data_IF_788081023925
#
_entry.id   IF_788081023925
#
_cell.length_a   1.000
_cell.length_b   1.000
_cell.length_c   1.000
_cell.angle_alpha   90.00
_cell.angle_beta   90.00
_cell.angle_gamma   90.00
#
_symmetry.space_group_name_H-M   'P 1'
#
loop_
_entity.id
_entity.type
_entity.pdbx_description
1 polymer ?
#
# COMPACT_ATOMS: atom_id res chain seq x y z
N UNK A 1 2.91 52.67 25.85
CA UNK A 1 2.44 51.68 25.00
C UNK A 1 3.84 50.95 24.76
N UNK A 2 3.87 50.08 25.83
CA UNK A 2 5.08 48.79 25.79
C UNK A 2 4.44 47.82 25.39
N UNK A 3 5.42 47.34 24.12
CA UNK A 3 5.24 46.06 23.15
C UNK A 3 5.93 45.47 24.08
N UNK A 4 5.62 43.79 24.35
CA UNK A 4 6.12 42.86 25.52
C UNK A 4 7.30 42.19 24.93
N UNK A 5 8.48 42.09 25.18
CA UNK A 5 9.67 41.55 24.76
C UNK A 5 8.78 39.82 23.82
N UNK A 6 9.81 40.24 22.56
CA UNK A 6 9.92 38.92 22.31
C UNK A 6 10.94 38.00 22.22
N UNK A 7 10.72 36.66 23.42
CA UNK A 7 10.93 35.23 23.55
C UNK A 7 11.69 34.95 22.02
N UNK A 8 13.62 35.25 22.78
CA UNK A 8 14.29 34.92 21.38
C UNK A 8 14.84 33.24 21.43
N UNK A 9 13.81 32.35 21.64
CA UNK A 9 14.06 30.82 21.25
C UNK A 9 15.61 30.84 20.66
N UNK A 10 16.76 30.19 20.81
CA UNK A 10 17.94 30.09 19.86
C UNK A 10 17.01 29.33 18.94
N UNK A 11 17.48 29.52 17.45
CA UNK A 11 17.41 28.84 16.56
C UNK A 11 18.10 27.32 16.53
N UNK A 12 17.24 25.85 16.22
CA UNK A 12 18.12 24.62 16.01
C UNK A 12 19.43 25.45 15.34
N UNK A 13 20.70 24.28 15.67
CA UNK A 13 21.83 24.60 14.59
C UNK A 13 21.32 24.15 13.14
N UNK A 14 21.66 24.90 11.79
CA UNK A 14 21.63 24.64 10.63
C UNK A 14 22.30 23.64 9.92
N UNK A 15 22.54 22.36 9.59
CA UNK A 15 23.31 21.94 9.10
C UNK A 15 23.23 21.69 7.49
N UNK A 16 24.38 21.75 7.04
CA UNK A 16 24.20 21.59 5.04
C UNK A 16 24.56 20.40 4.85
N UNK A 17 23.60 19.84 3.99
CA UNK A 17 23.98 18.07 3.82
C UNK A 17 24.91 18.28 2.30
N UNK A 18 25.88 19.17 1.76
CA UNK A 18 26.49 18.76 0.72
C UNK A 18 27.46 17.41 0.90
N UNK A 19 27.64 16.34 1.85
CA UNK A 19 28.27 15.45 1.83
C UNK A 19 26.89 14.55 1.30
N UNK A 20 25.71 14.58 1.77
CA UNK A 20 24.27 13.72 1.23
C UNK A 20 24.24 13.92 -0.36
N UNK A 21 24.19 14.97 -0.84
CA UNK A 21 24.58 15.45 -2.28
C UNK A 21 25.03 15.13 -2.92
N UNK A 22 26.48 15.16 -2.66
CA UNK A 22 27.54 14.56 -2.90
C UNK A 22 27.12 12.98 -3.72
N UNK A 23 27.06 12.30 -2.53
CA UNK A 23 26.62 10.63 -2.64
C UNK A 23 25.25 11.01 -3.93
N UNK A 24 24.39 11.75 -3.65
CA UNK A 24 22.87 11.43 -4.50
C UNK A 24 23.33 11.49 -6.14
N UNK A 25 24.56 12.70 -5.95
CA UNK A 25 25.03 12.76 -7.73
C UNK A 25 25.51 11.66 -8.42
N UNK A 26 26.11 11.09 -7.44
CA UNK A 26 27.12 10.00 -8.04
C UNK A 26 25.78 8.60 -8.59
N UNK A 27 25.03 9.11 -7.32
CA UNK A 27 24.00 7.22 -7.68
C UNK A 27 22.88 7.33 -8.21
N UNK A 28 22.39 8.90 -8.43
CA UNK A 28 21.51 8.70 -9.58
C UNK A 28 21.78 10.27 -10.97
N UNK A 29 21.85 10.07 -11.98
CA UNK A 29 22.06 10.95 -12.83
C UNK A 29 20.60 12.18 -12.76
N UNK A 30 19.24 11.56 -12.44
CA UNK A 30 18.39 12.29 -12.16
C UNK A 30 18.27 13.47 -11.35
N UNK A 31 18.88 13.41 -10.06
CA UNK A 31 19.25 14.63 -9.27
C UNK A 31 20.40 15.30 -9.27
N UNK A 32 21.13 14.78 -10.35
CA UNK A 32 22.23 15.85 -10.81
C UNK A 32 22.79 17.21 -10.50
N UNK A 33 23.26 18.02 -10.36
CA UNK A 33 23.06 19.54 -9.78
C UNK A 33 22.18 19.97 -8.93
N UNK A 34 22.03 21.32 -9.15
CA UNK A 34 20.84 22.32 -8.50
C UNK A 34 19.77 22.65 -8.87
N UNK A 35 18.94 21.76 -9.89
CA UNK A 35 17.45 22.11 -10.12
C UNK A 35 15.86 21.55 -9.33
N UNK A 36 15.67 22.18 -9.40
CA UNK A 36 14.20 21.85 -8.60
C UNK A 36 13.75 20.56 -9.10
N UNK A 37 13.45 19.73 -7.84
CA UNK A 37 13.04 18.22 -8.40
C UNK A 37 11.63 18.35 -7.87
N UNK A 38 11.12 17.10 -8.16
CA UNK A 38 9.49 16.59 -7.23
C UNK A 38 10.09 15.60 -5.89
N UNK A 39 9.65 16.24 -4.85
CA UNK A 39 10.04 15.58 -3.33
C UNK A 39 9.58 14.47 -3.69
N UNK A 40 8.60 13.18 -4.11
CA UNK A 40 7.84 12.62 -4.55
C UNK A 40 8.83 11.66 -4.86
N UNK A 41 9.39 12.20 -6.11
CA UNK A 41 10.07 11.71 -6.84
C UNK A 41 11.48 10.90 -5.98
N UNK A 42 11.94 11.99 -5.56
CA UNK A 42 13.54 11.99 -4.77
C UNK A 42 12.99 10.92 -3.12
N UNK A 43 12.07 11.24 -2.63
CA UNK A 43 11.72 9.79 -1.75
C UNK A 43 11.54 8.91 -2.37
N UNK A 44 11.22 8.39 -3.45
CA UNK A 44 10.76 7.08 -3.72
C UNK A 44 12.29 6.62 -4.02
N UNK A 45 12.97 7.15 -4.54
CA UNK A 45 14.55 6.97 -5.34
C UNK A 45 14.97 6.63 -3.81
N UNK A 46 14.58 7.80 -3.15
CA UNK A 46 15.74 7.26 -1.37
C UNK A 46 15.51 5.77 -0.35
N UNK A 47 14.19 5.92 -0.93
CA UNK A 47 13.48 4.95 -0.13
C UNK A 47 13.94 3.45 -0.58
N UNK A 48 13.91 3.04 -2.38
CA UNK A 48 14.30 1.95 -2.94
C UNK A 48 15.90 2.18 -2.66
N UNK A 49 16.80 3.52 -2.60
CA UNK A 49 18.32 2.99 -2.96
C UNK A 49 18.90 2.45 -1.65
N UNK A 50 18.19 3.13 -0.05
CA UNK A 50 18.47 2.64 1.26
C UNK A 50 17.63 1.38 1.58
N UNK A 51 16.71 0.78 0.89
CA UNK A 51 16.39 -0.35 0.67
C UNK A 51 17.14 -1.56 0.07
N UNK A 52 17.78 -1.20 -0.73
CA UNK A 52 18.87 -2.35 -1.88
C UNK A 52 20.08 -2.09 -0.41
N UNK A 53 20.11 -0.79 -0.65
CA UNK A 53 21.87 -1.23 0.72
C UNK A 53 21.64 -2.08 1.79
N UNK A 54 20.40 -2.13 2.08
CA UNK A 54 19.98 -2.49 3.91
C UNK A 54 20.04 -3.71 3.36
N UNK A 55 19.35 -4.43 2.58
CA UNK A 55 18.51 -5.46 2.19
C UNK A 55 19.31 -7.08 2.32
N UNK A 56 18.82 -7.87 3.11
CA UNK A 56 19.08 -8.88 3.74
C UNK A 56 19.50 -10.05 2.26
N UNK A 57 20.61 -10.70 2.48
CA UNK A 57 20.71 -11.79 1.32
C UNK A 57 19.76 -12.67 1.81
N UNK A 58 18.75 -12.97 1.05
CA UNK A 58 17.72 -13.56 0.90
C UNK A 58 18.66 -14.95 0.02
N UNK A 59 18.48 -16.21 0.95
CA UNK A 59 19.11 -17.48 0.25
C UNK A 59 17.70 -18.34 -0.01
N UNK A 60 16.63 -17.96 -0.58
CA UNK A 60 15.79 -18.55 -0.83
C UNK A 60 15.31 -18.85 -2.29
N UNK A 61 15.72 -20.08 -2.84
CA UNK A 61 15.51 -20.64 -4.15
C UNK A 61 13.77 -20.37 -3.91
N UNK A 62 13.10 -19.23 -4.12
CA UNK A 62 11.88 -19.31 -4.82
C UNK A 62 11.94 -19.48 -6.21
N UNK A 63 10.49 -20.31 -6.50
CA UNK A 63 10.51 -20.29 -8.17
C UNK A 63 9.64 -19.44 -8.52
N UNK A 64 10.71 -18.80 -9.65
CA UNK A 64 10.44 -17.24 -10.06
C UNK A 64 9.10 -17.21 -10.51
N UNK A 65 8.88 -18.68 -11.31
CA UNK A 65 7.57 -18.55 -12.12
C UNK A 65 6.24 -19.45 -11.35
N UNK A 66 6.28 -19.40 -10.51
CA UNK A 66 4.28 -19.84 -9.25
C UNK A 66 3.82 -19.11 -9.88
N UNK A 67 3.04 -19.07 -10.33
CA UNK A 67 1.79 -17.98 -10.44
C UNK A 67 1.34 -18.13 -9.31
N UNK A 68 0.62 -16.89 -8.79
CA UNK A 68 0.50 -16.62 -8.09
C UNK A 68 -1.87 -16.87 -7.63
N UNK A 69 -2.33 -17.79 -7.09
CA UNK A 69 -3.33 -17.96 -6.91
C UNK A 69 -4.38 -17.08 -6.76
N UNK A 70 -4.52 -16.85 -7.67
CA UNK A 70 -5.82 -15.45 -7.33
C UNK A 70 -7.32 -15.31 -8.32
N UNK A 71 -7.67 -16.81 -8.17
CA UNK A 71 -8.73 -17.48 -9.27
C UNK A 71 -9.94 -16.75 -7.95
N UNK A 72 -11.34 -17.62 -8.39
CA UNK A 72 -12.47 -17.02 -7.58
C UNK A 72 -12.58 -17.85 -6.54
N UNK A 73 -12.13 -19.03 -6.21
CA UNK A 73 -11.95 -20.02 -5.70
C UNK A 73 -11.27 -19.71 -4.33
N UNK A 74 -10.33 -18.80 -4.60
CA UNK A 74 -9.05 -18.27 -3.57
C UNK A 74 -9.49 -17.07 -2.56
N UNK A 75 -9.65 -17.02 -1.30
CA UNK A 75 -10.10 -15.92 -0.89
C UNK A 75 -9.17 -14.66 -0.50
N UNK A 76 -9.50 -13.69 -0.43
CA UNK A 76 -8.56 -12.31 -0.43
C UNK A 76 -7.51 -12.49 0.19
N UNK A 77 -8.29 -13.43 1.61
CA UNK A 77 -6.37 -13.47 2.59
C UNK A 77 -5.63 -14.16 2.45
N UNK A 78 -5.77 -15.61 1.86
CA UNK A 78 -4.65 -16.53 1.12
C UNK A 78 -4.01 -15.93 -0.06
N UNK A 79 -4.59 -14.95 -0.77
CA UNK A 79 -4.35 -14.35 -2.06
C UNK A 79 -3.29 -13.48 -1.77
N UNK A 80 -3.67 -12.51 -0.71
CA UNK A 80 -2.66 -11.65 -0.13
C UNK A 80 -1.84 -12.12 0.68
N UNK A 81 -1.70 -13.18 1.30
CA UNK A 81 -0.51 -13.52 1.93
C UNK A 81 0.29 -14.67 1.06
N UNK A 82 -0.01 -15.13 0.44
CA UNK A 82 0.84 -15.75 -0.52
C UNK A 82 1.56 -14.52 -0.97
N UNK A 83 0.55 -13.62 -2.11
CA UNK A 83 1.58 -12.44 -2.38
C UNK A 83 3.05 -12.01 -1.88
N UNK A 84 1.64 -11.58 -0.46
CA UNK A 84 3.40 -10.93 0.98
C UNK A 84 4.39 -12.45 1.00
N UNK A 85 4.33 -13.08 0.92
CA UNK A 85 5.52 -13.88 1.11
C UNK A 85 6.36 -14.22 0.07
N UNK A 86 5.87 -14.44 -0.96
CA UNK A 86 6.69 -14.08 -2.32
C UNK A 86 6.96 -13.22 -1.88
N UNK A 87 6.74 -11.92 -1.63
CA UNK A 87 7.39 -10.26 -2.03
C UNK A 87 8.66 -10.48 -0.99
N UNK A 88 8.14 -11.11 0.18
CA UNK A 88 9.43 -10.49 1.14
C UNK A 88 10.38 -11.90 0.93
N UNK A 89 10.23 -12.15 0.40
CA UNK A 89 11.06 -13.48 -0.32
C UNK A 89 12.17 -12.96 -1.06
N UNK A 90 11.52 -11.53 -1.83
CA UNK A 90 12.60 -11.29 -2.73
C UNK A 90 13.45 -10.35 -1.93
N UNK A 91 12.38 -9.33 -1.67
CA UNK A 91 12.71 -7.66 -1.18
C UNK A 91 12.35 -7.88 0.22
N UNK A 92 13.60 -8.25 1.30
CA UNK A 92 13.18 -7.68 2.31
C UNK A 92 14.19 -7.03 3.02
N UNK A 93 14.11 -5.80 4.05
CA UNK A 93 14.56 -5.18 4.61
C UNK A 93 13.42 -3.79 5.68
N UNK A 94 14.18 -3.60 6.84
CA UNK A 94 13.55 -3.04 7.46
C UNK A 94 13.10 -1.91 7.12
N UNK A 95 13.24 -0.81 6.49
CA UNK A 95 12.75 0.26 5.71
C UNK A 95 11.28 -0.48 4.64
N UNK A 96 11.77 -1.51 3.93
CA UNK A 96 10.38 -2.19 3.71
C UNK A 96 9.08 -2.54 4.72
N UNK A 97 9.93 -2.99 5.79
CA UNK A 97 8.79 -3.31 6.98
C UNK A 97 7.83 -2.33 7.43
N UNK A 98 8.57 -0.84 7.27
CA UNK A 98 7.81 -0.10 7.99
C UNK A 98 7.04 0.97 7.40
N UNK A 99 7.30 0.67 5.85
CA UNK A 99 6.89 1.32 4.31
C UNK A 99 6.02 0.40 3.55
N UNK A 100 6.03 -0.73 3.37
CA UNK A 100 5.37 -1.41 2.70
C UNK A 100 3.79 -2.22 3.27
N UNK A 101 2.99 -2.06 2.57
CA UNK A 101 1.84 -2.31 2.38
C UNK A 101 1.00 -3.28 0.84
N UNK A 102 -0.14 -3.50 1.33
CA UNK A 102 -0.81 -4.61 0.48
C UNK A 102 -2.00 -3.92 -0.11
N UNK A 103 -2.07 -4.26 -1.29
CA UNK A 103 -3.16 -3.18 -1.75
C UNK A 103 -3.97 -4.59 -2.78
N UNK A 104 -5.64 -4.99 -3.13
CA UNK A 104 -6.48 -5.50 -3.85
C UNK A 104 -6.75 -4.08 -5.00
N UNK A 105 -6.40 -4.54 -6.30
CA UNK A 105 -6.86 -4.34 -7.52
C UNK A 105 -8.09 -5.29 -7.86
N UNK A 106 -9.05 -4.39 -8.64
CA UNK A 106 -10.07 -5.26 -8.67
C UNK A 106 -10.65 -4.81 -10.47
N UNK A 107 -10.58 -5.49 -11.89
CA UNK A 107 -11.02 -5.26 -12.76
C UNK A 107 -12.43 -6.04 -13.23
N UNK A 108 -12.97 -5.31 -13.77
CA UNK A 108 -14.53 -6.24 -13.97
C UNK A 108 -14.45 -5.90 -15.78
N UNK A 109 -14.76 -7.13 -16.51
CA UNK A 109 -14.86 -7.35 -17.92
C UNK A 109 -16.42 -7.25 -18.03
N UNK A 110 -16.80 -5.66 -18.78
CA UNK A 110 -18.05 -5.05 -19.05
C UNK A 110 -19.09 -5.59 -19.58
N UNK A 111 -18.59 -7.07 -20.43
CA UNK A 111 -19.19 -7.75 -21.65
C UNK A 111 -19.41 -8.75 -20.94
N UNK A 112 -18.36 -9.55 -19.91
CA UNK A 112 -18.76 -11.26 -19.60
C UNK A 112 -18.71 -10.87 -18.81
N UNK A 113 -18.45 -10.20 -17.40
CA UNK A 113 -18.90 -10.15 -15.90
C UNK A 113 -17.80 -10.74 -15.19
N UNK A 114 -16.48 -11.27 -16.01
CA UNK A 114 -15.57 -11.52 -15.66
C UNK A 114 -14.69 -10.79 -14.50
N UNK A 115 -14.38 -11.06 -13.31
CA UNK A 115 -13.45 -10.67 -12.43
C UNK A 115 -12.07 -11.09 -11.98
N UNK A 116 -10.97 -10.01 -12.40
CA UNK A 116 -9.72 -10.18 -12.55
C UNK A 116 -9.09 -9.54 -11.33
N UNK A 117 -8.43 -10.20 -10.08
CA UNK A 117 -8.11 -9.98 -9.07
C UNK A 117 -6.68 -9.69 -9.21
N UNK A 118 -5.64 -8.67 -8.70
CA UNK A 118 -4.66 -8.39 -8.09
C UNK A 118 -4.12 -7.46 -6.77
N UNK A 119 -2.77 -8.90 -6.21
CA UNK A 119 -2.27 -8.03 -5.06
C UNK A 119 -1.36 -7.89 -5.26
N UNK A 120 -0.71 -6.58 -4.72
CA UNK A 120 0.47 -5.75 -4.95
C UNK A 120 0.77 -4.85 -3.72
N UNK A 121 2.16 -4.88 -3.69
CA UNK A 121 2.91 -4.17 -2.25
C UNK A 121 2.89 -2.90 -2.87
N UNK A 122 3.12 -1.84 -1.96
CA UNK A 122 3.20 -0.47 -2.35
C UNK A 122 4.34 0.17 -1.03
N UNK A 123 4.91 1.15 -1.49
CA UNK A 123 5.35 1.72 -0.43
C UNK A 123 5.01 2.88 0.01
N UNK A 124 4.10 3.91 -0.79
CA UNK A 124 3.24 5.29 -0.67
C UNK A 124 2.05 5.50 -1.72
N UNK A 125 1.43 6.01 -1.34
CA UNK A 125 -0.38 5.93 -1.92
C UNK A 125 -0.55 7.55 -2.68
N UNK A 126 -0.72 7.37 -3.48
CA UNK A 126 -0.78 8.45 -4.61
C UNK A 126 -2.24 8.71 -4.24
N UNK A 127 -2.79 9.69 -3.21
CA UNK A 127 -4.44 9.92 -3.32
C UNK A 127 -4.78 10.96 -4.30
N UNK A 128 -5.68 11.15 -5.35
CA UNK A 128 -6.16 12.05 -6.23
C UNK A 128 -6.72 13.04 -5.40
N UNK A 129 -6.75 14.23 -6.09
CA UNK A 129 -7.15 15.80 -5.27
C UNK A 129 -8.47 16.02 -5.72
N UNK A 130 -9.35 15.80 -4.99
CA UNK A 130 -10.82 15.74 -5.11
C UNK A 130 -11.23 17.00 -5.60
N UNK A 131 -12.39 17.41 -6.88
CA UNK A 131 -12.50 18.75 -7.14
C UNK A 131 -13.02 19.61 -6.36
N UNK A 132 -14.08 18.85 -5.28
CA UNK A 132 -14.50 19.54 -4.28
C UNK A 132 -13.25 20.23 -3.37
N UNK A 133 -14.18 21.24 -2.29
CA UNK A 133 -13.03 21.80 -1.22
C UNK A 133 -12.75 21.02 0.21
N UNK A 134 -13.60 19.89 -0.10
CA UNK A 134 -13.19 18.98 1.05
C UNK A 134 -14.09 17.38 0.60
N UNK A 135 -13.33 16.54 1.51
CA UNK A 135 -13.73 15.26 1.09
C UNK A 135 -13.01 14.34 2.56
N UNK A 136 -14.58 13.90 3.37
CA UNK A 136 -13.68 12.56 3.72
C UNK A 136 -13.07 11.41 3.49
N UNK A 137 -12.16 11.33 4.48
CA UNK A 137 -11.60 9.70 4.17
C UNK A 137 -11.60 9.28 6.01
N UNK A 138 -12.08 7.76 5.29
CA UNK A 138 -12.30 7.31 6.33
C UNK A 138 -11.02 6.24 6.48
N UNK A 139 -10.59 6.58 7.69
CA UNK A 139 -9.36 5.49 7.91
C UNK A 139 -9.23 4.92 8.92
N UNK A 140 -9.46 2.97 8.92
CA UNK A 140 -10.28 2.28 9.62
C UNK A 140 -8.55 1.81 9.86
N UNK A 141 -7.83 1.81 11.40
CA UNK A 141 -6.93 1.17 11.71
C UNK A 141 -7.34 -0.09 12.69
N UNK A 142 -6.86 -1.15 11.88
CA UNK A 142 -7.26 -2.29 12.30
C UNK A 142 -6.06 -2.92 13.41
N UNK A 143 -6.50 -3.35 14.21
CA UNK A 143 -5.13 -4.14 15.22
C UNK A 143 -5.03 -5.35 15.19
N UNK A 144 -4.19 -5.92 15.05
CA UNK A 144 -3.67 -7.43 14.36
C UNK A 144 -4.61 -8.45 15.68
N UNK A 145 -4.48 -8.14 16.64
CA UNK A 145 -5.68 -8.76 18.09
C UNK A 145 -7.28 -9.04 17.29
N UNK A 146 -7.50 -7.91 16.78
CA UNK A 146 -8.98 -7.99 16.72
C UNK A 146 -9.00 -9.30 15.62
N UNK A 147 -8.55 -10.32 14.53
CA UNK A 147 -7.92 -10.96 13.24
C UNK A 147 -8.10 -12.27 13.97
N UNK A 148 -8.23 -12.50 14.97
CA UNK A 148 -7.89 -13.92 15.87
C UNK A 148 -9.28 -14.65 16.09
N UNK A 149 -9.89 -13.65 16.15
CA UNK A 149 -11.85 -13.48 16.42
C UNK A 149 -12.49 -14.28 15.32
N UNK A 150 -11.77 -13.76 14.34
CA UNK A 150 -12.62 -14.30 13.02
C UNK A 150 -12.24 -15.71 12.45
N UNK A 151 -11.26 -16.44 13.24
CA UNK A 151 -10.31 -17.88 12.71
C UNK A 151 -10.31 -18.20 13.36
N UNK A 152 -12.05 -19.03 14.46
CA UNK A 152 -11.44 -19.93 15.17
C UNK A 152 -13.48 -20.67 14.96
N UNK A 153 -13.17 -22.12 14.48
CA UNK A 153 -14.57 -22.91 14.08
C UNK A 153 -14.63 -22.93 12.82
N UNK A 154 -13.65 -23.89 12.25
CA UNK A 154 -14.01 -24.90 10.80
C UNK A 154 -14.77 -25.78 11.70
N UNK A 155 -15.61 -25.85 12.29
CA UNK A 155 -16.68 -27.31 13.09
C UNK A 155 -17.28 -27.83 11.75
N UNK A 156 -17.30 -29.04 11.65
CA UNK A 156 -18.03 -29.56 10.34
C UNK A 156 -19.43 -29.63 11.33
N UNK A 157 -20.81 -29.32 10.26
CA UNK A 157 -22.05 -29.11 10.60
C UNK A 157 -22.76 -28.88 9.08
N UNK A 158 -23.84 -30.00 8.59
CA UNK A 158 -24.89 -30.09 8.01
C UNK A 158 -25.33 -28.91 7.22
N UNK A 159 -25.22 -29.28 5.52
CA UNK A 159 -25.89 -28.64 4.62
C UNK A 159 -27.27 -28.26 4.13
N UNK A 160 -27.47 -27.94 5.56
CA UNK A 160 -29.37 -27.48 5.23
C UNK A 160 -29.99 -26.23 5.60
N UNK A 161 -28.33 -24.82 5.36
CA UNK A 161 -29.00 -23.82 6.13
C UNK A 161 -28.37 -22.52 5.24
N UNK A 162 -28.30 -23.08 3.70
CA UNK A 162 -27.88 -22.04 2.95
C UNK A 162 -29.17 -21.27 1.73
N UNK A 163 -30.31 -21.94 1.68
CA UNK A 163 -31.56 -21.65 1.48
C UNK A 163 -32.12 -20.48 1.68
N UNK A 164 -31.74 -20.12 2.83
CA UNK A 164 -33.00 -18.69 3.24
C UNK A 164 -32.52 -17.18 3.51
N UNK A 165 -31.26 -17.29 3.25
CA UNK A 165 -30.35 -15.90 3.51
C UNK A 165 -30.29 -15.61 1.55
N UNK A 166 -30.87 -15.53 0.39
CA UNK A 166 -31.06 -15.54 -1.04
C UNK A 166 -32.07 -14.34 -0.91
N UNK A 167 -33.27 -14.39 -0.09
CA UNK A 167 -33.90 -13.69 -0.21
C UNK A 167 -34.48 -12.13 0.46
N UNK A 168 -33.37 -12.32 0.76
CA UNK A 168 -33.53 -10.65 1.68
C UNK A 168 -32.62 -9.54 1.45
N UNK A 169 -31.74 -9.80 -0.30
CA UNK A 169 -30.53 -8.44 -0.66
C UNK A 169 -31.43 -8.23 -1.70
N UNK A 170 -32.72 -8.28 -1.90
CA UNK A 170 -33.52 -8.23 -3.40
C UNK A 170 -33.86 -6.82 -3.00
N UNK A 171 -34.07 -6.43 -1.98
CA UNK A 171 -35.23 -5.04 -1.57
C UNK A 171 -34.60 -3.33 -1.33
N UNK A 172 -33.43 -3.82 -1.13
CA UNK A 172 -32.91 -2.14 -0.62
C UNK A 172 -31.92 -1.95 -2.19
N UNK A 173 -32.41 -1.84 -3.57
CA UNK A 173 -31.58 -0.80 -4.37
C UNK A 173 -32.05 0.55 -4.54
N UNK A 174 -30.64 1.59 -4.01
CA UNK A 174 -30.29 2.72 -4.48
C UNK A 174 -29.26 3.65 -4.43
N UNK A 175 -28.41 4.22 -5.38
CA UNK A 175 -27.67 4.97 -5.29
C UNK A 175 -26.44 5.30 -4.46
N UNK A 176 -25.21 4.98 -5.08
CA UNK A 176 -24.03 5.44 -4.56
C UNK A 176 -23.28 4.92 -6.46
N UNK A 177 -22.49 6.23 -6.61
CA UNK A 177 -22.08 6.15 -8.13
C UNK A 177 -20.76 5.91 -8.03
N UNK A 178 -20.02 5.03 -8.94
CA UNK A 178 -19.00 4.29 -9.71
C UNK A 178 -17.71 5.55 -9.59
N UNK A 179 -16.59 5.11 -9.30
CA UNK A 179 -15.41 5.67 -9.94
C UNK A 179 -14.39 4.97 -10.22
N UNK A 180 -13.69 4.86 -11.30
CA UNK A 180 -12.67 3.86 -11.61
C UNK A 180 -11.36 4.88 -12.09
N UNK A 181 -10.29 4.33 -11.63
CA UNK A 181 -9.20 5.41 -12.15
C UNK A 181 -7.96 4.37 -12.74
N UNK A 182 -8.13 4.63 -14.36
CA UNK A 182 -7.20 3.73 -15.13
C UNK A 182 -5.82 4.88 -15.31
N UNK A 183 -4.59 4.37 -14.79
CA UNK A 183 -3.80 5.45 -15.28
C UNK A 183 -2.91 4.97 -16.60
N UNK A 184 -2.31 5.56 -17.54
CA UNK A 184 -2.13 5.33 -19.06
C UNK A 184 -0.52 4.88 -18.36
#
# INVERSE_FOLDING_TARGET
SSSPPRHTTPLPPVVSPSHLKSVIDRCSSLFRGFQQHDAHEFMAWLVDAVHEDVKFEVQKEFPTNSEIQNGPEVSDAQASEETWEKTRARDDSEVIRMFRGMQRSSTQCMECGNESRNFETFMYLSVPIPKTRTVAVTVMVMDETAMEEGRGKGGVGNDEEMEKNEEKKEKNGKAGATTTTTTT
#
